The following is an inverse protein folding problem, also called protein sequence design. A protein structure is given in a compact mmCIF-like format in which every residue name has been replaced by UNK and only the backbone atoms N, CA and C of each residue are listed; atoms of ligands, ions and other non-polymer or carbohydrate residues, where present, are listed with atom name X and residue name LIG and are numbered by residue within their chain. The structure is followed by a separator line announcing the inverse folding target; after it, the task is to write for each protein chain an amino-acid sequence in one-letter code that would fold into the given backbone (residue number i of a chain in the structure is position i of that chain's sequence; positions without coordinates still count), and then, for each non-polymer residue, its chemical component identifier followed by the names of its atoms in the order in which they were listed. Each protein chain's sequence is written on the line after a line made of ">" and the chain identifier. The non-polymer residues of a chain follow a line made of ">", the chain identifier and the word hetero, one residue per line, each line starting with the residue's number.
data_IF_380539820316
#
_entry.id   IF_380539820316
#
_cell.length_a   1.000
_cell.length_b   1.000
_cell.length_c   1.000
_cell.angle_alpha   90.00
_cell.angle_beta   90.00
_cell.angle_gamma   90.00
#
_symmetry.space_group_name_H-M   'P 1'
#
loop_
_entity.id
_entity.type
_entity.pdbx_description
1 polymer ?
#
# COMPACT_ATOMS: atom_id res chain seq x y z
N UNK A 1 41.56 12.63 31.72
CA UNK A 1 42.12 13.92 30.46
C UNK A 1 42.80 13.26 29.35
N UNK A 2 42.58 12.92 28.12
CA UNK A 2 41.33 12.93 27.19
C UNK A 2 40.99 11.28 26.20
N UNK A 3 39.93 11.69 26.05
CA UNK A 3 38.88 12.20 25.80
C UNK A 3 38.97 12.27 23.65
N UNK A 4 39.32 11.29 23.72
CA UNK A 4 39.35 11.55 21.51
C UNK A 4 37.74 10.86 21.30
N UNK A 5 36.66 12.26 20.72
CA UNK A 5 35.90 11.53 20.57
C UNK A 5 35.45 11.02 19.46
N UNK A 6 34.90 10.24 18.66
CA UNK A 6 34.51 9.58 17.36
C UNK A 6 33.78 10.61 16.87
N UNK A 7 33.69 10.96 15.25
CA UNK A 7 33.12 11.88 14.41
C UNK A 7 31.47 10.88 14.47
N UNK A 8 30.66 11.40 15.44
CA UNK A 8 29.08 11.37 14.78
C UNK A 8 28.86 12.33 13.32
N UNK A 9 28.48 11.56 12.69
CA UNK A 9 28.24 12.55 11.36
C UNK A 9 27.77 11.34 10.25
N UNK A 10 27.66 9.92 10.12
CA UNK A 10 27.21 9.72 8.67
C UNK A 10 26.36 8.59 8.48
N UNK A 11 25.02 9.39 8.26
CA UNK A 11 24.02 9.20 7.27
C UNK A 11 23.93 8.40 6.58
N UNK A 12 23.34 7.25 6.39
CA UNK A 12 23.25 6.18 5.07
C UNK A 12 21.91 6.58 4.88
N UNK A 13 21.87 6.99 3.41
CA UNK A 13 20.51 6.56 2.96
C UNK A 13 20.62 5.52 1.92
N UNK A 14 19.72 4.12 1.56
CA UNK A 14 19.82 3.58 1.02
C UNK A 14 18.33 3.33 -0.60
N UNK A 15 18.45 3.45 -1.58
CA UNK A 15 17.84 3.59 -2.39
C UNK A 15 17.82 2.19 -3.47
N UNK A 16 16.56 1.63 -4.14
CA UNK A 16 15.92 0.73 -4.39
C UNK A 16 15.60 1.62 -5.79
N UNK A 17 15.91 1.24 -6.84
CA UNK A 17 15.05 1.34 -8.21
C UNK A 17 14.25 0.02 -8.55
N UNK A 18 13.54 -0.30 -9.01
CA UNK A 18 12.93 -1.23 -10.07
C UNK A 18 12.11 -0.80 -10.91
N UNK A 19 12.26 -0.79 -12.65
CA UNK A 19 11.61 -0.48 -13.45
C UNK A 19 10.33 -1.38 -13.55
N UNK A 20 9.41 -1.64 -12.44
CA UNK A 20 7.78 -2.14 -12.94
C UNK A 20 6.90 -1.15 -13.60
N UNK A 21 6.19 -1.76 -14.39
CA UNK A 21 4.91 -1.01 -14.75
C UNK A 21 3.96 -0.61 -13.94
N UNK A 22 4.02 0.92 -13.44
CA UNK A 22 3.57 0.89 -12.29
C UNK A 22 1.51 0.69 -12.24
N UNK A 23 1.39 0.70 -11.17
CA UNK A 23 0.15 0.28 -10.42
C UNK A 23 -0.27 0.55 -9.44
N UNK A 24 -1.61 1.00 -8.56
CA UNK A 24 -1.47 0.82 -7.03
C UNK A 24 -1.05 1.60 -6.21
N UNK A 25 -1.94 3.46 -6.02
CA UNK A 25 -1.65 4.10 -5.41
C UNK A 25 -2.41 4.59 -4.01
N UNK A 26 -3.70 3.28 -4.35
CA UNK A 26 -4.48 3.67 -2.94
C UNK A 26 -5.19 2.28 -2.19
N UNK A 27 -4.16 1.01 -2.43
CA UNK A 27 -3.88 0.13 -1.52
C UNK A 27 -3.06 -0.63 -1.73
N UNK A 28 -2.78 -0.94 -0.11
CA UNK A 28 -1.22 -1.11 0.13
C UNK A 28 -1.11 -2.73 -0.61
N UNK A 29 -0.01 -2.65 -1.66
CA UNK A 29 -0.01 -4.24 -2.18
C UNK A 29 0.29 -5.11 -1.88
N UNK A 30 1.10 -5.16 -0.78
CA UNK A 30 1.77 -6.11 -0.46
C UNK A 30 0.85 -6.64 0.99
N UNK A 31 -0.20 -6.03 1.08
CA UNK A 31 -1.80 -6.35 1.96
C UNK A 31 -2.29 -7.03 1.06
N UNK A 32 -2.83 -6.68 -0.42
CA UNK A 32 -3.22 -7.12 -1.46
C UNK A 32 -2.91 -8.51 -1.68
N UNK A 33 -1.77 -8.79 -1.91
CA UNK A 33 -0.85 -10.06 -2.13
C UNK A 33 -0.76 -10.79 -0.50
N UNK A 34 -0.66 -10.72 0.51
CA UNK A 34 -1.03 -11.43 1.91
C UNK A 34 -2.52 -11.96 1.38
N UNK A 35 -3.65 -10.92 1.38
CA UNK A 35 -4.86 -11.76 1.50
C UNK A 35 -5.02 -12.52 0.20
N UNK A 36 -4.87 -12.33 -1.10
CA UNK A 36 -4.80 -13.12 -2.14
C UNK A 36 -3.99 -14.27 -1.67
N UNK A 37 -2.97 -14.38 -1.19
CA UNK A 37 -2.06 -15.73 -1.10
C UNK A 37 -3.16 -16.16 -0.09
N UNK A 38 -3.34 -15.88 1.07
CA UNK A 38 -4.37 -16.51 1.82
C UNK A 38 -5.64 -17.41 1.25
N UNK A 39 -6.34 -16.16 0.66
CA UNK A 39 -7.54 -16.75 -0.08
C UNK A 39 -7.29 -17.97 -1.10
N UNK A 40 -6.08 -17.44 -1.63
CA UNK A 40 -5.98 -18.83 -2.82
C UNK A 40 -5.16 -19.96 -2.25
N UNK A 41 -3.93 -19.98 -0.84
CA UNK A 41 -4.09 -21.10 0.00
C UNK A 41 -5.59 -21.82 0.25
N UNK A 42 -6.41 -21.04 0.75
CA UNK A 42 -7.99 -21.74 1.22
C UNK A 42 -8.42 -22.45 0.21
N UNK A 43 -8.09 -22.11 -1.18
CA UNK A 43 -9.38 -22.56 -2.44
C UNK A 43 -8.39 -23.75 -2.48
N UNK A 44 -7.33 -23.54 -2.72
CA UNK A 44 -6.47 -24.92 -3.23
C UNK A 44 -6.47 -26.02 -1.95
N UNK A 45 -6.47 -26.03 -0.72
CA UNK A 45 -6.75 -27.14 0.07
C UNK A 45 -8.12 -27.21 0.38
N UNK A 46 -9.25 -26.27 0.49
CA UNK A 46 -10.33 -26.68 0.09
C UNK A 46 -11.41 -26.52 -0.49
N UNK A 47 -10.87 -27.04 -1.92
CA UNK A 47 -11.86 -26.99 -3.62
C UNK A 47 -13.48 -26.85 -2.77
N UNK A 48 -14.61 -26.34 -3.48
CA UNK A 48 -15.78 -26.77 -3.64
C UNK A 48 -16.51 -26.32 -2.08
N UNK A 49 -16.03 -26.00 -1.04
CA UNK A 49 -16.29 -25.42 0.29
C UNK A 49 -16.91 -24.60 0.10
N UNK A 50 -16.59 -23.68 -0.74
CA UNK A 50 -17.14 -22.25 -1.13
C UNK A 50 -18.36 -22.10 -1.77
N UNK A 51 -19.86 -21.56 -1.17
CA UNK A 51 -20.90 -21.63 -2.08
C UNK A 51 -21.12 -20.34 -2.52
N UNK A 52 -21.01 -19.18 -2.23
CA UNK A 52 -21.39 -17.63 -2.47
C UNK A 52 -19.78 -16.75 -1.90
N UNK A 53 -19.73 -15.56 -2.20
CA UNK A 53 -18.94 -14.91 -1.33
C UNK A 53 -19.62 -13.33 -2.23
N UNK A 54 -19.97 -12.78 -0.98
CA UNK A 54 -20.86 -11.35 -1.15
C UNK A 54 -20.08 -10.26 -0.96
N UNK A 55 -19.52 -9.60 -1.50
CA UNK A 55 -18.96 -8.14 -1.74
C UNK A 55 -19.90 -7.01 -1.69
N UNK A 56 -20.29 -6.57 -0.25
CA UNK A 56 -21.12 -5.61 -0.14
C UNK A 56 -20.76 -4.20 -0.18
N UNK A 57 -21.23 -3.14 -0.32
CA UNK A 57 -20.65 -1.94 -0.42
C UNK A 57 -19.64 -1.70 -1.21
N UNK A 58 -19.51 -2.09 -2.01
CA UNK A 58 -18.16 -2.37 -3.19
C UNK A 58 -18.10 -0.99 -3.39
N UNK A 59 -16.90 -0.01 -3.77
CA UNK A 59 -16.73 1.22 -3.85
C UNK A 59 -16.23 1.25 -5.45
N UNK A 60 -16.00 2.32 -6.44
CA UNK A 60 -15.48 2.24 -7.63
C UNK A 60 -14.15 1.33 -7.60
N UNK A 61 -12.75 1.84 -6.52
CA UNK A 61 -11.44 1.04 -6.80
C UNK A 61 -11.60 -0.08 -6.68
N UNK A 62 -12.68 -1.23 -5.95
CA UNK A 62 -12.37 -2.62 -5.84
C UNK A 62 -12.86 -2.81 -7.37
N UNK A 63 -13.57 -2.37 -7.94
CA UNK A 63 -13.23 -3.02 -9.42
C UNK A 63 -11.82 -3.37 -10.43
N UNK A 64 -11.26 -2.20 -9.89
CA UNK A 64 -9.29 -2.18 -10.10
C UNK A 64 -8.71 -3.65 -8.92
N UNK A 65 -8.70 -3.88 -7.96
CA UNK A 65 -8.07 -4.85 -7.19
C UNK A 65 -8.80 -5.95 -7.78
N UNK A 66 -10.27 -6.11 -8.34
CA UNK A 66 -11.29 -7.10 -8.76
C UNK A 66 -10.14 -7.69 -10.17
N UNK A 67 -9.40 -6.59 -10.60
CA UNK A 67 -8.76 -6.70 -12.15
C UNK A 67 -7.65 -7.63 -11.64
N UNK A 68 -6.94 -7.97 -10.72
CA UNK A 68 -5.87 -8.74 -10.59
C UNK A 68 -6.45 -9.86 -9.31
N UNK A 69 -7.31 -9.78 -8.78
CA UNK A 69 -8.10 -10.99 -8.66
C UNK A 69 -8.14 -12.36 -9.79
N UNK A 70 -9.01 -11.32 -10.82
CA UNK A 70 -9.25 -11.99 -12.03
C UNK A 70 -8.24 -13.24 -12.09
N UNK A 71 -6.83 -12.62 -12.37
CA UNK A 71 -5.67 -13.64 -12.71
C UNK A 71 -5.13 -14.76 -11.97
N UNK A 72 -6.18 -14.35 -11.07
CA UNK A 72 -5.28 -15.64 -9.95
C UNK A 72 -6.50 -16.66 -9.54
N UNK A 73 -7.60 -16.05 -9.53
CA UNK A 73 -8.98 -17.03 -9.54
C UNK A 73 -9.44 -18.22 -10.55
N UNK A 74 -9.94 -18.86 -10.10
CA UNK A 74 -10.31 -19.87 -11.34
C UNK A 74 -11.46 -19.23 -11.07
N UNK A 75 -12.21 -19.87 -12.81
CA UNK A 75 -13.23 -19.44 -13.20
C UNK A 75 -14.49 -19.83 -12.45
N UNK A 76 -14.45 -20.86 -11.97
CA UNK A 76 -15.62 -21.83 -10.98
C UNK A 76 -15.57 -20.80 -9.52
N UNK A 77 -14.38 -20.04 -8.96
CA UNK A 77 -14.39 -19.31 -8.35
C UNK A 77 -14.98 -17.81 -8.40
N UNK A 78 -14.58 -17.08 -9.82
CA UNK A 78 -15.27 -16.47 -9.88
C UNK A 78 -16.88 -16.24 -10.33
N UNK A 79 -17.50 -17.39 -10.64
CA UNK A 79 -19.02 -17.41 -10.69
C UNK A 79 -19.15 -17.71 -9.50
N UNK A 80 -18.84 -17.70 -7.83
CA UNK A 80 -19.23 -17.40 -6.56
C UNK A 80 -19.52 -16.13 -6.19
N UNK A 81 -18.45 -15.03 -6.55
CA UNK A 81 -18.26 -13.98 -6.56
C UNK A 81 -19.49 -12.75 -7.08
N UNK A 82 -20.27 -11.94 -5.78
CA UNK A 82 -21.30 -11.43 -5.98
C UNK A 82 -21.13 -9.97 -5.55
N UNK A 83 -21.10 -9.29 -6.51
CA UNK A 83 -20.52 -8.06 -6.19
C UNK A 83 -21.85 -6.80 -5.93
N UNK A 84 -22.09 -5.76 -5.14
CA UNK A 84 -23.12 -5.09 -4.57
C UNK A 84 -22.77 -3.45 -4.52
N UNK A 85 -23.26 -2.72 -4.93
CA UNK A 85 -23.10 -0.93 -4.30
C UNK A 85 -23.95 -1.19 -3.24
N UNK A 86 -23.96 0.08 -2.90
CA UNK A 86 -25.11 0.71 -1.56
C UNK A 86 -26.36 -0.30 -1.69
N UNK A 87 -26.80 -0.76 -2.46
CA UNK A 87 -28.42 -1.25 -2.21
C UNK A 87 -28.53 -2.52 -3.15
N UNK A 88 -29.70 -3.38 -2.72
CA UNK A 88 -29.96 -5.10 -3.27
C UNK A 88 -29.18 -6.01 -2.67
N UNK A 89 -27.89 -6.08 -1.78
CA UNK A 89 -27.61 -6.91 -1.20
C UNK A 89 -28.30 -7.56 0.04
N UNK A 90 -29.16 -6.62 0.69
CA UNK A 90 -29.82 -7.30 1.68
C UNK A 90 -30.59 -8.25 1.65
N UNK A 91 -31.36 -7.95 0.36
CA UNK A 91 -32.50 -9.09 -0.18
C UNK A 91 -32.05 -10.07 -0.44
N UNK A 92 -31.06 -10.14 -1.37
CA UNK A 92 -30.25 -10.86 -1.99
C UNK A 92 -29.84 -12.29 -0.93
N UNK A 93 -29.52 -11.18 0.71
CA UNK A 93 -28.66 -12.32 1.43
C UNK A 93 -29.99 -13.18 2.64
N UNK A 94 -31.25 -12.58 2.36
CA UNK A 94 -32.12 -12.82 3.37
C UNK A 94 -33.11 -14.12 2.17
N UNK A 95 -32.51 -14.31 1.44
CA UNK A 95 -33.14 -15.52 0.16
C UNK A 95 -32.67 -16.58 0.54
N UNK A 96 -30.92 -16.04 0.89
CA UNK A 96 -30.47 -17.49 1.22
C UNK A 96 -30.26 -17.83 2.84
N UNK A 97 -30.38 -16.91 3.94
CA UNK A 97 -30.35 -16.69 5.41
C UNK A 97 -31.58 -16.07 5.81
N UNK A 98 -31.85 -17.31 6.82
CA UNK A 98 -32.92 -16.77 7.46
C UNK A 98 -32.47 -15.24 8.26
N UNK A 99 -33.63 -14.24 8.40
CA UNK A 99 -33.63 -12.92 9.13
C UNK A 99 -33.35 -12.96 10.51
N UNK A 100 -33.82 -14.32 11.13
CA UNK A 100 -33.47 -14.28 12.98
C UNK A 100 -31.76 -14.80 13.31
N UNK A 101 -31.40 -15.42 12.17
CA UNK A 101 -29.91 -15.89 12.24
C UNK A 101 -28.45 -14.70 11.84
N UNK A 102 -29.54 -13.90 10.40
CA UNK A 102 -28.54 -12.79 10.00
C UNK A 102 -28.17 -11.46 10.94
N UNK A 103 -27.19 -10.78 11.23
CA UNK A 103 -26.68 -10.09 12.12
C UNK A 103 -27.53 -8.76 11.43
N UNK A 104 -27.70 -7.82 12.37
CA UNK A 104 -29.08 -6.56 11.97
C UNK A 104 -28.27 -5.62 10.98
N UNK A 105 -26.68 -5.55 11.41
CA UNK A 105 -26.14 -4.74 10.23
C UNK A 105 -25.73 -5.29 8.92
N UNK A 106 -26.25 -6.70 8.83
CA UNK A 106 -26.08 -7.32 7.14
C UNK A 106 -27.41 -7.39 7.04
N UNK A 107 -28.22 -6.63 7.35
CA UNK A 107 -30.00 -7.02 6.83
C UNK A 107 -30.80 -7.62 7.68
N UNK A 108 -30.41 -8.33 8.50
CA UNK A 108 -31.54 -9.14 9.43
C UNK A 108 -31.70 -8.91 10.31
N UNK A 109 -32.22 -9.65 11.32
CA UNK A 109 -32.67 -9.38 12.85
C UNK A 109 -31.85 -10.03 14.21
N UNK A 110 -30.90 -10.80 14.05
CA UNK A 110 -29.70 -11.28 14.66
C UNK A 110 -29.49 -9.78 15.57
N UNK A 111 -29.43 -9.91 16.69
CA UNK A 111 -28.38 -8.38 17.56
C UNK A 111 -28.03 -9.56 18.78
N UNK A 112 -26.77 -8.93 19.35
CA UNK A 112 -25.74 -9.30 21.08
C UNK A 112 -27.31 -9.65 21.94
N UNK A 113 -26.96 -10.28 23.25
CA UNK A 113 -27.60 -10.43 23.94
C UNK A 113 -28.39 -8.50 24.60
N UNK A 114 -27.62 -7.66 24.50
CA UNK A 114 -27.52 -6.68 24.86
C UNK A 114 -28.39 -5.30 23.68
N UNK A 115 -28.58 -6.17 22.52
CA UNK A 115 -29.69 -5.71 21.88
C UNK A 115 -28.31 -4.96 20.48
N UNK A 116 -27.18 -5.31 20.54
CA UNK A 116 -26.11 -4.26 19.47
C UNK A 116 -26.12 -5.21 18.01
N UNK A 117 -26.24 -4.02 17.08
CA UNK A 117 -26.67 -4.88 15.96
C UNK A 117 -25.14 -5.10 14.72
N UNK A 118 -24.41 -4.81 15.46
CA UNK A 118 -22.80 -5.20 15.07
C UNK A 118 -22.79 -6.64 15.60
N UNK A 119 -23.55 -6.82 16.63
CA UNK A 119 -23.03 -8.48 16.85
C UNK A 119 -21.48 -8.43 17.40
N UNK A 120 -20.82 -7.82 17.68
CA UNK A 120 -19.93 -7.63 18.19
C UNK A 120 -19.05 -8.85 19.11
N UNK A 121 -20.30 -9.59 19.98
CA UNK A 121 -19.92 -11.12 20.65
C UNK A 121 -19.45 -12.08 19.82
N UNK A 122 -19.57 -12.10 18.57
CA UNK A 122 -19.13 -13.23 17.40
C UNK A 122 -18.48 -12.42 16.65
N UNK A 123 -18.96 -11.68 15.86
CA UNK A 123 -18.11 -10.28 14.67
C UNK A 123 -16.80 -10.12 15.33
N UNK A 124 -15.70 -9.92 14.85
CA UNK A 124 -14.77 -9.10 15.03
C UNK A 124 -14.54 -7.95 14.23
N UNK A 125 -15.19 -6.71 14.54
CA UNK A 125 -14.92 -5.78 13.58
C UNK A 125 -13.49 -5.06 13.85
N UNK A 126 -12.93 -5.12 12.86
CA UNK A 126 -11.71 -4.32 12.38
C UNK A 126 -11.81 -3.34 13.39
N UNK A 127 -10.57 -2.45 14.12
CA UNK A 127 -10.60 -1.45 14.73
C UNK A 127 -8.53 -1.17 14.15
N UNK A 128 -8.85 0.38 14.61
CA UNK A 128 -7.49 0.81 14.90
C UNK A 128 -6.38 0.23 15.58
N UNK A 129 -5.45 -0.52 14.97
CA UNK A 129 -4.42 -1.48 15.89
C UNK A 129 -3.82 -0.43 16.98
N UNK A 130 -3.69 -0.52 17.91
CA UNK A 130 -3.31 0.51 18.90
C UNK A 130 -1.67 0.16 18.28
N UNK A 131 -1.00 1.69 18.99
CA UNK A 131 0.89 1.56 18.51
C UNK A 131 1.44 0.81 19.38
N UNK A 132 1.00 0.49 20.14
CA UNK A 132 1.51 -0.40 21.13
C UNK A 132 1.43 -2.15 20.69
N UNK A 133 1.02 -2.12 19.87
CA UNK A 133 1.04 -4.22 19.28
C UNK A 133 1.61 -3.51 17.88
N UNK A 134 2.68 -2.26 17.41
CA UNK A 134 3.24 -2.11 15.96
C UNK A 134 4.60 -2.61 16.51
N UNK A 135 4.90 -3.95 15.53
CA UNK A 135 6.55 -4.27 15.56
C UNK A 135 7.04 -3.21 15.34
N UNK A 136 7.97 -2.65 16.48
CA UNK A 136 8.82 -1.95 16.13
C UNK A 136 9.81 -2.82 15.02
N UNK A 137 9.62 -2.87 14.07
CA UNK A 137 10.33 -3.50 12.86
C UNK A 137 11.77 -2.89 12.63
N UNK A 138 12.59 -3.33 13.37
CA UNK A 138 14.22 -2.82 13.44
C UNK A 138 14.52 -3.29 12.56
N UNK A 139 14.06 -4.59 11.89
CA UNK A 139 14.63 -5.11 10.25
C UNK A 139 14.62 -3.99 9.34
N UNK A 140 15.40 -2.66 8.90
CA UNK A 140 16.01 -2.04 7.94
C UNK A 140 15.92 -3.28 6.41
N UNK A 141 14.89 -3.83 6.19
CA UNK A 141 14.52 -4.26 4.70
C UNK A 141 15.39 -4.18 3.92
N UNK A 142 15.94 -3.19 3.62
CA UNK A 142 16.85 -2.54 2.53
C UNK A 142 17.94 -2.89 3.02
N UNK A 143 18.65 -2.83 4.05
CA UNK A 143 19.90 -2.70 4.08
C UNK A 143 20.86 -3.89 3.90
N UNK A 144 20.01 -5.35 4.02
CA UNK A 144 20.45 -6.24 3.95
C UNK A 144 20.92 -6.96 2.00
N UNK A 145 20.63 -5.98 1.57
CA UNK A 145 20.40 -6.49 -0.27
C UNK A 145 21.19 -5.68 -0.73
N UNK A 146 22.11 -6.47 -1.60
CA UNK A 146 23.16 -6.04 -2.63
C UNK A 146 23.30 -5.02 -3.53
N UNK A 147 22.43 -4.91 -4.31
CA UNK A 147 21.87 -4.05 -5.32
C UNK A 147 21.40 -3.13 -4.83
N UNK A 148 21.84 -2.18 -3.50
CA UNK A 148 21.56 -0.86 -3.40
C UNK A 148 22.66 0.38 -3.57
N UNK A 149 22.35 1.52 -3.85
CA UNK A 149 22.87 2.69 -3.55
C UNK A 149 22.94 3.15 -2.71
N UNK A 150 24.10 3.49 -2.10
CA UNK A 150 24.32 4.64 -0.64
C UNK A 150 24.51 5.62 -0.95
N UNK A 151 23.56 6.55 -0.33
CA UNK A 151 24.03 8.06 -0.52
C UNK A 151 23.99 8.26 1.00
N UNK A 152 24.77 9.41 1.16
CA UNK A 152 25.56 10.46 2.47
C UNK A 152 25.14 11.75 2.17
N UNK A 153 23.94 12.35 3.23
CA UNK A 153 23.40 13.57 3.02
C UNK A 153 24.34 14.02 4.53
N UNK A 154 24.78 14.66 4.05
CA UNK A 154 25.54 15.69 5.55
C UNK A 154 24.61 16.74 5.91
N UNK A 155 24.40 17.19 6.88
CA UNK A 155 24.11 18.11 8.03
C UNK A 155 24.04 19.44 6.96
N UNK A 156 22.54 19.50 6.75
CA UNK A 156 22.29 21.13 5.81
C UNK A 156 22.76 21.33 4.52
N UNK A 157 23.16 19.95 4.19
CA UNK A 157 23.68 19.50 2.76
C UNK A 157 22.24 18.94 1.78
N UNK A 158 22.36 19.70 0.21
CA UNK A 158 21.52 18.72 -0.63
C UNK A 158 21.69 17.88 -1.32
N UNK A 159 21.40 16.35 -1.21
CA UNK A 159 21.90 15.62 -2.60
C UNK A 159 21.30 15.55 -3.58
N UNK A 160 21.53 15.87 -4.83
CA UNK A 160 20.66 15.66 -5.92
C UNK A 160 20.83 14.11 -6.52
N UNK A 161 19.60 13.30 -7.13
CA UNK A 161 19.80 12.50 -8.25
C UNK A 161 19.25 12.92 -9.45
N UNK A 162 20.03 13.13 -10.81
CA UNK A 162 19.34 12.96 -11.76
C UNK A 162 18.77 12.04 -12.68
N UNK A 163 17.51 11.94 -12.82
CA UNK A 163 17.02 11.03 -14.09
C UNK A 163 16.57 11.27 -15.37
N UNK A 164 16.81 11.02 -16.31
CA UNK A 164 16.53 11.32 -17.70
C UNK A 164 15.86 10.54 -18.39
N UNK A 165 14.12 11.11 -18.08
CA UNK A 165 13.67 10.13 -19.08
C UNK A 165 12.95 10.42 -20.42
N UNK A 166 13.60 9.34 -21.47
CA UNK A 166 13.44 9.26 -22.85
C UNK A 166 11.88 8.86 -23.32
N UNK A 167 11.44 8.22 -22.62
CA UNK A 167 10.33 7.75 -22.64
C UNK A 167 8.89 8.50 -22.46
N UNK A 168 7.45 8.55 -23.00
CA UNK A 168 6.26 9.63 -22.63
C UNK A 168 5.77 8.28 -21.83
N UNK A 169 5.11 9.11 -20.52
CA UNK A 169 4.59 7.85 -19.37
C UNK A 169 5.27 7.23 -18.76
N UNK A 170 6.63 7.14 -18.83
CA UNK A 170 7.44 6.75 -17.57
C UNK A 170 6.69 6.49 -16.30
N UNK A 171 7.69 5.83 -15.13
CA UNK A 171 7.16 5.94 -14.23
C UNK A 171 8.77 6.08 -13.65
N UNK A 172 8.74 6.81 -12.66
CA UNK A 172 10.05 6.99 -11.53
C UNK A 172 9.64 6.43 -10.89
N UNK A 173 10.04 5.04 -10.25
CA UNK A 173 9.39 4.70 -8.45
C UNK A 173 10.99 4.89 -7.70
N UNK A 174 10.70 5.12 -6.37
CA UNK A 174 12.14 4.91 -5.38
C UNK A 174 11.30 4.26 -4.00
N UNK A 175 12.10 3.71 -3.64
CA UNK A 175 12.01 3.45 -2.47
C UNK A 175 13.30 3.76 -1.42
N UNK A 176 13.32 4.34 -0.49
CA UNK A 176 14.72 4.33 0.46
C UNK A 176 14.70 4.40 1.83
N UNK A 177 15.27 4.11 2.30
CA UNK A 177 15.43 3.80 4.04
C UNK A 177 16.84 4.74 4.58
N UNK A 178 16.02 5.41 5.69
CA UNK A 178 17.03 6.39 6.50
C UNK A 178 17.37 5.98 7.50
N UNK A 179 18.79 5.69 7.76
CA UNK A 179 19.97 5.28 9.21
C UNK A 179 19.63 5.51 9.97
N UNK A 180 19.25 7.10 10.39
CA UNK A 180 19.15 7.81 11.26
C UNK A 180 18.29 9.00 10.87
N UNK A 181 17.16 9.63 11.76
CA UNK A 181 16.48 10.80 11.73
C UNK A 181 15.97 11.12 10.54
N UNK A 182 15.61 12.67 10.52
CA UNK A 182 14.61 12.45 9.02
C UNK A 182 15.27 13.65 7.96
N UNK A 183 14.98 13.66 6.62
CA UNK A 183 15.23 14.43 5.83
C UNK A 183 14.48 15.31 4.99
N UNK A 184 14.09 16.69 4.61
CA UNK A 184 13.95 17.14 3.58
C UNK A 184 13.96 15.94 2.29
N UNK A 185 12.37 15.79 1.50
CA UNK A 185 12.69 15.06 0.57
C UNK A 185 11.89 16.15 -0.57
N UNK A 186 12.13 16.03 -1.63
CA UNK A 186 11.17 16.61 -2.73
C UNK A 186 11.44 16.32 -4.10
N UNK A 187 11.16 16.38 -5.01
CA UNK A 187 10.39 16.07 -6.67
C UNK A 187 10.69 17.27 -7.24
N UNK A 188 11.29 16.98 -8.44
CA UNK A 188 11.27 18.13 -9.50
C UNK A 188 11.05 17.96 -10.93
N UNK A 189 10.93 18.06 -11.84
CA UNK A 189 10.83 17.96 -13.23
C UNK A 189 10.99 18.80 -14.19
N UNK A 190 11.84 18.71 -14.77
CA UNK A 190 12.54 19.86 -15.82
C UNK A 190 12.01 18.75 -17.20
N UNK A 191 11.46 19.58 -17.51
CA UNK A 191 11.23 19.46 -19.15
C UNK A 191 11.96 19.45 -20.03
N UNK A 192 12.88 19.47 -20.94
CA UNK A 192 13.59 19.65 -21.62
C UNK A 192 13.87 20.76 -22.89
N UNK A 193 12.75 22.02 -22.28
CA UNK A 193 12.39 23.44 -22.96
C UNK A 193 13.46 23.69 -22.34
N UNK A 194 14.69 24.78 -22.68
CA UNK A 194 15.34 25.41 -21.99
C UNK A 194 14.72 26.49 -21.32
N UNK A 195 13.62 26.95 -21.23
CA UNK A 195 13.29 28.01 -20.70
C UNK A 195 12.43 28.07 -19.80
N UNK A 196 11.78 26.76 -19.70
CA UNK A 196 10.37 26.28 -18.23
C UNK A 196 11.12 26.02 -16.95
N UNK A 197 10.73 26.75 -16.05
CA UNK A 197 10.66 26.67 -14.63
C UNK A 197 10.54 24.89 -14.32
N UNK A 198 11.72 24.29 -13.36
CA UNK A 198 11.38 23.11 -12.96
C UNK A 198 9.97 23.34 -12.09
N UNK A 199 9.22 22.04 -12.41
CA UNK A 199 7.68 21.70 -12.04
C UNK A 199 8.16 20.90 -10.56
N UNK A 200 7.87 21.66 -9.21
CA UNK A 200 7.77 20.90 -8.01
C UNK A 200 6.39 19.46 -8.02
N UNK A 201 6.76 18.21 -8.59
CA UNK A 201 6.00 17.47 -8.58
C UNK A 201 5.62 17.00 -6.79
N UNK A 202 6.51 16.82 -6.17
CA UNK A 202 6.45 16.21 -4.62
C UNK A 202 7.11 17.08 -3.94
N UNK A 203 5.83 18.32 -3.26
CA UNK A 203 6.19 19.02 -2.14
C UNK A 203 7.20 18.55 -1.45
N UNK A 204 8.62 19.92 -0.69
CA UNK A 204 9.40 19.67 0.05
C UNK A 204 8.33 19.23 1.39
N UNK A 205 9.19 17.88 1.53
CA UNK A 205 8.55 17.89 3.28
C UNK A 205 9.24 16.69 4.25
N UNK A 206 9.35 16.99 4.96
CA UNK A 206 9.72 16.05 6.18
C UNK A 206 9.21 14.79 6.18
N UNK A 207 10.53 14.05 5.87
CA UNK A 207 9.92 12.49 6.55
C UNK A 207 11.35 12.05 6.99
N UNK A 208 10.24 10.88 7.74
CA UNK A 208 11.33 9.63 8.34
C UNK A 208 11.05 8.78 7.55
N UNK A 209 11.69 7.35 8.26
CA UNK A 209 11.43 6.01 7.83
C UNK A 209 11.37 5.12 8.72
N UNK A 210 11.14 5.50 10.25
CA UNK A 210 10.96 5.07 11.72
C UNK A 210 10.02 4.19 11.44
N UNK A 211 9.14 3.82 10.64
CA UNK A 211 8.05 2.61 10.55
C UNK A 211 8.30 1.42 9.44
N UNK A 212 8.98 1.93 8.26
CA UNK A 212 9.80 1.14 7.62
C UNK A 212 10.19 2.15 6.40
N UNK A 213 10.63 1.45 5.20
CA UNK A 213 11.05 2.21 4.22
C UNK A 213 10.09 2.83 3.44
N UNK A 214 10.67 4.13 3.11
CA UNK A 214 9.68 4.97 2.58
C UNK A 214 9.61 4.46 0.66
N UNK A 215 8.12 4.63 -0.14
CA UNK A 215 7.94 3.71 -1.37
C UNK A 215 7.03 4.58 -2.19
N UNK A 216 7.64 5.60 -2.81
CA UNK A 216 6.21 6.09 -3.90
C UNK A 216 6.81 6.45 -5.49
N UNK A 217 6.41 6.52 -6.23
CA UNK A 217 6.37 6.60 -7.69
C UNK A 217 5.83 7.88 -8.13
N UNK A 218 6.27 8.21 -9.36
CA UNK A 218 5.44 9.46 -10.27
C UNK A 218 6.01 9.15 -11.49
N UNK A 219 4.23 9.43 -12.15
CA UNK A 219 4.33 9.46 -13.64
C UNK A 219 4.86 10.83 -14.56
N UNK A 220 5.78 9.92 -15.18
CA UNK A 220 6.99 11.52 -16.61
C UNK A 220 5.85 11.34 -17.49
N UNK A 221 4.72 12.42 -17.35
CA UNK A 221 3.43 12.38 -18.65
C UNK A 221 4.68 12.63 -20.20
N UNK A 222 5.84 13.67 -20.23
CA UNK A 222 6.73 14.13 -20.72
C UNK A 222 8.22 13.62 -20.80
N UNK A 223 8.92 13.25 -21.76
CA UNK A 223 10.12 13.28 -21.82
C UNK A 223 10.84 14.62 -21.07
N UNK A 224 11.87 14.07 -19.80
CA UNK A 224 12.49 15.48 -19.34
C UNK A 224 13.37 15.26 -18.97
N UNK A 225 14.16 15.78 -17.32
CA UNK A 225 15.07 15.83 -16.32
C UNK A 225 14.17 15.37 -15.12
N UNK A 226 14.28 14.29 -14.46
CA UNK A 226 13.17 14.28 -12.85
C UNK A 226 14.68 14.25 -12.17
N UNK A 227 14.82 15.31 -10.72
CA UNK A 227 15.64 15.07 -9.52
C UNK A 227 14.77 14.50 -8.22
N UNK A 228 15.71 13.83 -7.48
CA UNK A 228 15.35 13.39 -6.43
C UNK A 228 16.30 13.92 -5.79
#
# INVERSE_FOLDING_TARGET
>A
MDGESFPEGLYKTLLRLQNQKGVFSMINLDTIQILLGYFKTYLDNYPERMKYVYVINSKPYINFAFSVFQTILSSAVLQKLKFYGSNGWKEDLLKIIDADVLPAFLGGNKTDPDGNPLCKTFVRHGQQIPESYYFNNRKKLLSSSSHLKKLTVQRSSTEEMRFNITERGSFLEWEFELKNKDINFEVYFDSSGEESKPVQIVPKQRMDTYYGPEKNYVKCENPGICNL
#
